data_IF_525050749074
#
_entry.id   IF_525050749074
#
_cell.length_a   1.000
_cell.length_b   1.000
_cell.length_c   1.000
_cell.angle_alpha   90.00
_cell.angle_beta   90.00
_cell.angle_gamma   90.00
#
_symmetry.space_group_name_H-M   'P 1'
#
loop_
_entity.id
_entity.type
_entity.pdbx_description
1 polymer ?
#
# COMPACT_ATOMS: atom_id res chain seq x y z
N UNK A 1 -23.58 7.97 10.00
CA UNK A 1 -24.25 7.17 11.10
C UNK A 1 -24.30 5.76 10.12
N UNK A 2 -23.81 5.34 10.74
CA UNK A 2 -23.49 3.50 10.46
C UNK A 2 -23.70 2.58 11.39
N UNK A 3 -25.04 1.77 11.60
CA UNK A 3 -25.21 0.74 13.49
C UNK A 3 -24.45 -0.13 12.96
N UNK A 4 -23.68 -0.88 13.84
CA UNK A 4 -22.91 -2.15 13.66
C UNK A 4 -24.33 -2.69 13.83
N UNK A 5 -24.55 -3.88 12.64
CA UNK A 5 -25.08 -5.15 13.15
C UNK A 5 -24.48 -6.37 13.33
N UNK A 6 -24.29 -6.85 14.35
CA UNK A 6 -24.54 -7.98 14.93
C UNK A 6 -22.71 -8.74 14.83
N UNK A 7 -21.77 -8.12 14.77
CA UNK A 7 -20.33 -8.83 14.81
C UNK A 7 -19.73 -9.99 15.75
N UNK A 8 -20.81 -10.57 16.45
CA UNK A 8 -20.55 -11.45 17.63
C UNK A 8 -20.42 -12.98 16.74
N UNK A 9 -20.93 -13.06 15.70
CA UNK A 9 -21.14 -14.31 14.96
C UNK A 9 -19.84 -14.24 13.77
N UNK A 10 -19.46 -13.22 13.75
CA UNK A 10 -18.26 -12.46 12.89
C UNK A 10 -16.32 -12.67 13.04
N UNK A 11 -16.66 -12.74 14.52
CA UNK A 11 -15.11 -12.43 14.75
C UNK A 11 -14.33 -13.97 15.05
N UNK A 12 -16.14 -15.15 15.61
CA UNK A 12 -15.85 -16.10 16.21
C UNK A 12 -15.64 -17.22 14.89
N UNK A 13 -15.67 -16.60 13.64
CA UNK A 13 -14.92 -17.43 12.39
C UNK A 13 -14.02 -17.54 12.18
N UNK A 14 -13.32 -16.35 12.27
CA UNK A 14 -11.84 -15.76 11.91
C UNK A 14 -10.89 -16.14 12.92
N UNK A 15 -11.48 -15.59 13.98
CA UNK A 15 -10.45 -16.70 15.14
C UNK A 15 -10.45 -18.02 15.48
N UNK A 16 -11.45 -18.79 14.77
CA UNK A 16 -11.55 -20.27 14.48
C UNK A 16 -10.52 -20.35 13.53
N UNK A 17 -10.45 -19.77 12.56
CA UNK A 17 -9.21 -20.24 11.45
C UNK A 17 -7.63 -19.98 11.64
N UNK A 18 -7.79 -18.86 12.83
CA UNK A 18 -6.12 -18.49 13.56
C UNK A 18 -5.74 -19.88 14.83
N UNK A 19 -6.75 -20.04 14.95
CA UNK A 19 -7.17 -21.41 16.26
C UNK A 19 -6.74 -22.74 15.93
N UNK A 20 -7.00 -22.77 14.58
CA UNK A 20 -7.30 -23.96 14.08
C UNK A 20 -5.98 -24.99 13.11
N UNK A 21 -4.70 -23.49 13.06
CA UNK A 21 -3.60 -23.59 12.68
C UNK A 21 -2.43 -22.93 13.16
N UNK A 22 -2.07 -23.62 13.96
CA UNK A 22 -0.99 -23.82 15.00
C UNK A 22 -0.96 -24.80 15.85
N UNK A 23 -0.31 -25.82 15.33
CA UNK A 23 1.42 -26.31 16.11
C UNK A 23 2.00 -26.72 15.33
N UNK A 24 1.82 -27.25 14.07
CA UNK A 24 2.90 -28.29 12.75
C UNK A 24 3.29 -27.68 11.81
N UNK A 25 3.92 -26.59 11.63
CA UNK A 25 4.86 -26.23 10.39
C UNK A 25 6.36 -26.16 10.71
N UNK A 26 6.58 -26.56 12.05
CA UNK A 26 8.31 -26.29 12.12
C UNK A 26 9.21 -27.72 12.07
N UNK A 27 8.42 -29.19 12.03
CA UNK A 27 9.26 -30.29 12.36
C UNK A 27 9.21 -31.08 10.81
N UNK A 28 8.54 -30.60 9.77
CA UNK A 28 8.87 -31.09 8.52
C UNK A 28 9.80 -30.83 7.98
N UNK A 29 10.14 -29.04 7.99
CA UNK A 29 10.98 -28.48 7.00
C UNK A 29 12.67 -28.94 7.46
N UNK A 30 13.35 -29.39 8.97
CA UNK A 30 14.32 -29.68 9.00
C UNK A 30 15.14 -31.10 8.64
N UNK A 31 13.87 -31.64 8.13
CA UNK A 31 14.07 -33.09 7.84
C UNK A 31 14.72 -33.16 5.93
N UNK A 32 14.28 -32.28 5.48
CA UNK A 32 14.19 -32.41 3.79
C UNK A 32 15.69 -31.73 3.42
N UNK A 33 15.92 -30.58 4.42
CA UNK A 33 17.25 -30.20 4.36
C UNK A 33 18.64 -30.90 4.88
N UNK A 34 18.34 -31.98 5.28
CA UNK A 34 19.34 -32.77 5.62
C UNK A 34 19.51 -34.03 4.79
N UNK A 35 18.47 -34.25 3.96
CA UNK A 35 18.99 -35.19 3.36
C UNK A 35 19.30 -36.00 1.76
N UNK A 36 19.37 -34.42 1.61
CA UNK A 36 19.86 -34.14 0.06
C UNK A 36 21.15 -33.69 -0.50
N UNK A 37 22.32 -33.59 0.35
CA UNK A 37 23.58 -33.18 -0.07
C UNK A 37 24.95 -33.93 0.39
N UNK A 38 24.87 -35.17 -0.38
CA UNK A 38 26.04 -35.69 -0.76
C UNK A 38 26.28 -35.79 -2.17
N UNK A 39 27.71 -35.03 -2.57
CA UNK A 39 28.96 -34.95 -3.87
C UNK A 39 28.13 -35.57 -5.04
N UNK A 40 28.53 -34.76 -5.83
CA UNK A 40 29.97 -34.69 -6.67
C UNK A 40 29.72 -33.85 -8.08
N UNK A 41 31.02 -33.46 -8.07
CA UNK A 41 31.43 -32.13 -9.34
C UNK A 41 31.09 -33.16 -10.73
N UNK A 42 30.98 -32.09 -12.19
CA UNK A 42 31.53 -32.30 -13.17
C UNK A 42 31.87 -30.41 -14.08
N UNK A 43 32.77 -30.12 -14.41
CA UNK A 43 33.55 -29.33 -14.65
C UNK A 43 32.91 -29.00 -16.18
N UNK A 44 33.50 -27.93 -16.93
CA UNK A 44 33.86 -27.12 -18.39
C UNK A 44 32.70 -26.28 -19.09
N UNK A 45 33.17 -24.89 -19.60
CA UNK A 45 34.55 -24.28 -20.00
C UNK A 45 33.91 -23.67 -21.24
N UNK A 46 34.88 -22.44 -21.46
CA UNK A 46 34.82 -22.06 -22.22
C UNK A 46 33.56 -20.50 -22.88
N UNK A 47 33.95 -19.72 -23.06
CA UNK A 47 33.91 -18.74 -24.33
C UNK A 47 34.74 -17.03 -23.50
N UNK A 48 35.50 -16.96 -24.25
CA UNK A 48 36.41 -15.65 -24.48
C UNK A 48 35.82 -14.73 -25.53
N UNK A 49 35.71 -13.17 -25.02
CA UNK A 49 35.84 -12.57 -26.33
C UNK A 49 36.26 -10.51 -25.74
N UNK A 50 37.41 -10.71 -26.29
CA UNK A 50 38.07 -9.28 -25.76
C UNK A 50 37.78 -8.72 -27.28
N UNK A 51 37.24 -7.47 -27.42
CA UNK A 51 37.77 -6.36 -27.94
C UNK A 51 37.43 -4.86 -27.60
N UNK A 52 38.88 -4.01 -27.66
CA UNK A 52 38.95 -2.19 -27.49
C UNK A 52 37.94 -1.34 -28.07
N UNK A 53 37.40 -0.58 -27.40
CA UNK A 53 37.26 0.68 -27.60
C UNK A 53 37.88 1.47 -27.31
N UNK A 54 38.87 2.65 -27.46
CA UNK A 54 39.45 3.58 -26.85
C UNK A 54 38.79 5.00 -26.07
N UNK A 55 39.34 5.12 -24.82
CA UNK A 55 39.16 6.31 -23.63
C UNK A 55 40.05 7.70 -24.30
N UNK A 56 40.26 8.28 -25.15
CA UNK A 56 41.00 9.05 -25.84
C UNK A 56 40.21 11.21 -26.23
N UNK A 57 39.15 11.00 -25.74
CA UNK A 57 38.31 12.11 -26.62
C UNK A 57 37.35 12.55 -25.85
N UNK A 58 37.10 12.25 -24.72
CA UNK A 58 36.46 12.93 -23.77
C UNK A 58 37.06 13.54 -22.60
N UNK A 59 38.61 13.68 -22.03
CA UNK A 59 39.48 13.98 -21.08
C UNK A 59 39.69 16.08 -21.88
N UNK A 60 40.17 16.12 -22.81
CA UNK A 60 40.12 17.31 -23.90
C UNK A 60 38.96 18.89 -24.09
N UNK A 61 37.91 18.32 -23.47
CA UNK A 61 36.96 18.96 -23.71
C UNK A 61 36.39 19.82 -22.44
N UNK A 62 36.73 19.33 -21.28
CA UNK A 62 36.43 20.15 -19.72
C UNK A 62 37.19 21.61 -19.52
N UNK A 63 38.24 21.38 -20.48
CA UNK A 63 39.65 22.24 -19.29
C UNK A 63 39.83 23.57 -19.38
N UNK A 64 39.29 24.46 -20.40
CA UNK A 64 39.24 26.04 -20.83
C UNK A 64 38.27 26.70 -20.16
N UNK A 65 38.37 27.04 -18.89
CA UNK A 65 38.17 28.50 -18.16
C UNK A 65 38.03 28.55 -16.83
N UNK A 66 38.80 27.98 -15.97
CA UNK A 66 38.75 28.16 -14.81
C UNK A 66 39.68 28.66 -13.50
N UNK A 67 39.03 30.00 -13.36
CA UNK A 67 40.17 30.46 -11.80
C UNK A 67 40.38 29.78 -10.75
N UNK A 68 41.74 29.24 -10.47
CA UNK A 68 42.25 28.90 -9.48
C UNK A 68 41.38 28.41 -8.14
N UNK A 69 40.38 29.74 -8.06
CA UNK A 69 39.95 30.31 -6.33
C UNK A 69 39.00 29.50 -6.25
N UNK A 70 37.91 28.49 -7.70
CA UNK A 70 36.95 27.63 -8.07
C UNK A 70 37.26 26.50 -7.36
N UNK A 71 38.42 25.97 -7.98
CA UNK A 71 38.92 24.49 -7.88
C UNK A 71 39.20 24.42 -6.64
N UNK A 72 39.69 24.90 -6.01
CA UNK A 72 39.39 24.63 -4.93
C UNK A 72 38.05 24.13 -3.58
N UNK A 73 37.28 25.21 -4.20
CA UNK A 73 36.02 25.17 -3.63
C UNK A 73 34.88 23.46 -4.02
N UNK A 74 35.36 23.28 -5.37
CA UNK A 74 34.27 22.44 -6.18
C UNK A 74 35.35 21.13 -5.50
N UNK A 75 36.58 20.80 -5.60
CA UNK A 75 37.68 19.34 -4.78
C UNK A 75 37.02 18.98 -3.36
N UNK A 76 36.66 20.72 -2.77
CA UNK A 76 35.85 20.46 -1.22
C UNK A 76 34.86 19.68 -1.23
N UNK A 77 33.97 19.76 -1.89
CA UNK A 77 32.47 19.65 -2.19
C UNK A 77 32.69 18.24 -3.00
N UNK A 78 33.50 18.03 -3.75
CA UNK A 78 33.53 16.79 -4.67
C UNK A 78 34.00 15.21 -3.32
N UNK A 79 34.95 16.04 -2.65
CA UNK A 79 35.85 15.00 -1.50
C UNK A 79 34.58 14.50 -0.02
N UNK A 80 34.12 16.02 -0.35
CA UNK A 80 32.67 15.87 0.49
C UNK A 80 31.42 15.16 0.39
N UNK A 81 31.19 14.96 -0.80
CA UNK A 81 30.24 14.13 -1.81
C UNK A 81 30.57 12.33 -1.70
N UNK A 82 32.03 12.19 -2.05
CA UNK A 82 32.57 11.08 -2.11
C UNK A 82 32.44 10.09 -0.29
N UNK A 83 32.07 11.09 1.10
CA UNK A 83 32.39 11.24 2.25
C UNK A 83 30.48 10.58 2.39
N UNK A 84 29.90 11.63 1.97
CA UNK A 84 28.49 10.92 1.90
C UNK A 84 28.00 9.82 1.46
N UNK A 85 27.53 8.53 2.34
CA UNK A 85 26.29 7.69 1.90
C UNK A 85 25.61 7.99 1.16
N UNK A 86 25.60 7.80 -0.51
CA UNK A 86 24.61 8.12 -1.52
C UNK A 86 23.48 7.33 -0.95
N UNK A 87 21.74 8.50 -0.89
CA UNK A 87 20.67 7.47 -0.53
C UNK A 87 20.40 6.13 -1.07
N UNK A 88 21.39 5.93 -2.01
CA UNK A 88 20.88 3.86 -2.27
C UNK A 88 21.71 3.24 -1.80
N UNK A 89 22.72 3.77 -1.22
CA UNK A 89 23.81 2.62 -0.14
C UNK A 89 23.19 2.13 0.69
N UNK A 90 22.01 3.01 1.39
CA UNK A 90 20.95 2.42 1.88
C UNK A 90 20.48 1.23 2.23
N UNK A 91 20.52 -0.28 2.74
CA UNK A 91 19.62 -1.55 2.46
C UNK A 91 18.01 -0.78 2.17
N UNK A 92 17.58 -1.69 1.22
CA UNK A 92 16.01 -1.41 1.12
C UNK A 92 15.51 -1.96 2.63
N UNK A 93 14.07 -2.11 2.86
CA UNK A 93 13.31 -1.76 3.29
C UNK A 93 13.65 -4.03 3.72
N UNK A 94 13.59 -4.13 5.42
CA UNK A 94 13.88 -5.59 6.02
C UNK A 94 13.03 -6.96 5.10
N UNK A 95 11.68 -6.86 4.75
CA UNK A 95 11.17 -7.76 4.15
C UNK A 95 11.15 -8.03 2.85
N UNK A 96 11.89 -6.81 1.97
CA UNK A 96 12.30 -7.05 0.52
C UNK A 96 13.51 -7.67 0.41
N UNK A 97 14.60 -7.22 1.58
CA UNK A 97 15.85 -7.76 1.54
C UNK A 97 15.85 -9.88 2.06
N UNK A 98 14.50 -9.78 3.39
CA UNK A 98 14.64 -11.15 3.27
C UNK A 98 14.30 -12.02 1.92
N UNK A 99 13.33 -11.67 1.29
CA UNK A 99 12.37 -11.62 0.24
C UNK A 99 14.11 -12.17 -0.74
N UNK A 100 14.55 -10.84 -1.35
CA UNK A 100 15.77 -10.98 -1.88
C UNK A 100 16.74 -11.81 -1.86
N UNK A 101 17.41 -12.49 -0.34
CA UNK A 101 17.78 -13.28 -0.09
C UNK A 101 17.80 -14.59 -0.06
N UNK A 102 16.59 -14.95 0.42
CA UNK A 102 15.49 -16.15 -0.18
C UNK A 102 15.28 -16.67 -1.20
N UNK A 103 15.17 -15.46 -2.04
CA UNK A 103 15.10 -16.06 -3.85
C UNK A 103 16.31 -16.10 -4.60
N UNK A 104 17.13 -15.36 -4.32
CA UNK A 104 19.08 -15.77 -4.07
C UNK A 104 19.17 -16.70 -3.54
N UNK A 105 18.89 -17.36 -2.50
CA UNK A 105 19.67 -18.43 -1.60
C UNK A 105 18.94 -19.86 -2.80
N UNK A 106 17.93 -20.08 -3.69
CA UNK A 106 17.64 -20.91 -4.46
C UNK A 106 18.58 -21.12 -5.78
N UNK A 107 19.34 -19.87 -5.77
CA UNK A 107 20.82 -19.69 -7.24
C UNK A 107 20.21 -20.25 -8.21
N UNK A 108 19.06 -20.89 -8.83
CA UNK A 108 19.08 -20.84 -10.30
C UNK A 108 17.74 -20.60 -10.32
N UNK A 109 17.47 -19.94 -11.74
CA UNK A 109 16.66 -18.84 -12.31
C UNK A 109 15.37 -20.21 -12.99
N UNK A 110 16.09 -21.43 -13.06
CA UNK A 110 14.77 -22.75 -13.47
C UNK A 110 13.82 -22.75 -12.05
N UNK A 111 14.48 -23.40 -10.89
CA UNK A 111 14.25 -23.71 -9.80
C UNK A 111 13.23 -22.11 -8.94
N UNK A 112 14.05 -21.31 -9.45
CA UNK A 112 13.16 -20.04 -8.75
C UNK A 112 11.62 -19.99 -9.21
N UNK A 113 11.60 -20.02 -10.27
CA UNK A 113 9.87 -20.26 -11.87
C UNK A 113 9.68 -20.94 -11.17
N UNK A 114 9.97 -22.24 -11.19
CA UNK A 114 9.40 -23.44 -10.68
C UNK A 114 8.45 -23.15 -9.28
N UNK A 115 9.15 -23.04 -8.30
CA UNK A 115 8.86 -22.54 -7.24
C UNK A 115 7.63 -21.55 -7.20
N UNK A 116 8.26 -20.47 -7.65
CA UNK A 116 7.03 -19.34 -8.19
C UNK A 116 5.78 -20.00 -8.26
N UNK A 117 6.07 -20.84 -10.00
CA UNK A 117 4.80 -21.53 -10.30
C UNK A 117 4.30 -22.26 -9.41
N UNK A 118 4.61 -22.98 -8.21
CA UNK A 118 4.08 -23.79 -7.51
C UNK A 118 3.15 -23.40 -6.25
N UNK A 119 3.36 -22.07 -6.23
CA UNK A 119 3.18 -21.02 -4.93
C UNK A 119 2.04 -20.53 -5.60
N UNK A 120 2.08 -20.23 -6.88
CA UNK A 120 0.71 -19.36 -7.94
C UNK A 120 -0.32 -20.64 -7.93
N UNK A 121 0.48 -21.88 -8.39
CA UNK A 121 -0.73 -23.10 -8.42
C UNK A 121 -1.45 -23.42 -7.01
N UNK A 122 -0.46 -23.67 -6.05
CA UNK A 122 -0.94 -23.60 -4.62
C UNK A 122 -2.15 -22.81 -4.61
N UNK A 123 -2.16 -21.52 -4.65
CA UNK A 123 -3.31 -20.31 -4.48
C UNK A 123 -4.55 -20.24 -5.43
N UNK A 124 -4.06 -20.79 -6.24
CA UNK A 124 -4.93 -21.04 -6.98
C UNK A 124 -6.36 -22.23 -6.85
N UNK A 125 -5.52 -23.29 -6.67
CA UNK A 125 -6.68 -24.57 -6.26
C UNK A 125 -7.09 -24.03 -5.01
N UNK A 126 -6.37 -23.32 -4.02
CA UNK A 126 -6.83 -22.72 -2.48
C UNK A 126 -8.14 -22.16 -3.22
N UNK A 127 -7.65 -21.32 -3.67
CA UNK A 127 -9.21 -19.76 -3.92
C UNK A 127 -10.37 -20.62 -4.74
N UNK A 128 -10.18 -21.97 -5.09
CA UNK A 128 -11.83 -22.78 -5.43
C UNK A 128 -11.97 -23.90 -4.78
N UNK A 129 -11.36 -24.03 -3.21
CA UNK A 129 -11.55 -25.29 -2.06
C UNK A 129 -13.05 -24.64 -1.78
N UNK A 130 -13.50 -25.92 -1.54
CA UNK A 130 -14.55 -25.77 -0.60
C UNK A 130 -14.73 -25.15 0.27
N UNK A 131 -13.53 -25.34 1.52
CA UNK A 131 -13.70 -24.11 2.63
C UNK A 131 -13.68 -22.61 2.29
N UNK A 132 -12.96 -22.58 1.56
CA UNK A 132 -12.48 -20.89 0.48
C UNK A 132 -14.01 -20.36 0.48
N UNK A 133 -14.85 -21.28 -0.50
CA UNK A 133 -16.00 -21.15 -0.99
C UNK A 133 -17.01 -20.83 0.22
N UNK A 134 -16.79 -21.53 1.16
CA UNK A 134 -18.26 -22.27 2.22
C UNK A 134 -17.94 -20.64 3.12
N UNK A 135 -16.56 -20.43 3.41
CA UNK A 135 -16.38 -18.82 4.15
C UNK A 135 -16.74 -17.82 3.52
N UNK A 136 -16.46 -17.63 2.26
CA UNK A 136 -16.96 -16.82 1.26
C UNK A 136 -18.52 -16.86 1.56
N UNK A 137 -19.14 -17.92 1.38
CA UNK A 137 -20.32 -17.83 1.57
C UNK A 137 -21.01 -16.90 2.92
N UNK A 138 -20.64 -17.43 3.78
CA UNK A 138 -20.73 -17.09 5.34
C UNK A 138 -20.48 -15.68 5.40
N UNK A 139 -19.60 -15.10 4.81
CA UNK A 139 -19.21 -13.99 4.92
C UNK A 139 -20.09 -12.95 3.87
N UNK A 140 -20.87 -13.63 3.13
CA UNK A 140 -21.20 -12.66 2.14
C UNK A 140 -23.13 -12.43 2.86
N UNK A 141 -23.42 -13.50 3.76
CA UNK A 141 -24.51 -13.66 4.36
C UNK A 141 -25.26 -12.50 4.97
N UNK A 142 -24.10 -12.44 5.90
CA UNK A 142 -23.69 -11.28 7.15
C UNK A 142 -23.68 -9.60 6.62
N UNK A 143 -23.55 -9.63 4.98
CA UNK A 143 -23.78 -8.49 4.44
C UNK A 143 -25.07 -7.87 3.75
N UNK A 144 -25.20 -6.39 3.73
CA UNK A 144 -25.92 -6.14 2.83
C UNK A 144 -25.45 -6.18 1.06
N UNK A 145 -26.78 -5.72 0.60
CA UNK A 145 -27.25 -6.42 -1.10
C UNK A 145 -25.44 -5.62 -1.61
N UNK A 146 -25.35 -3.97 -0.85
CA UNK A 146 -24.43 -3.56 -1.93
C UNK A 146 -22.91 -3.39 -1.75
N UNK A 147 -23.14 -4.06 -0.59
CA UNK A 147 -21.85 -4.61 -0.07
C UNK A 147 -21.37 -5.82 -0.61
N UNK A 148 -22.40 -6.79 -0.73
CA UNK A 148 -22.33 -8.14 -1.53
C UNK A 148 -21.20 -8.03 -3.08
N UNK A 149 -22.07 -7.11 -3.42
CA UNK A 149 -21.98 -7.06 -4.85
C UNK A 149 -20.54 -6.49 -4.78
N UNK A 150 -19.87 -5.81 -4.19
CA UNK A 150 -18.57 -5.46 -3.91
C UNK A 150 -17.91 -6.49 -3.63
N UNK A 151 -18.34 -7.06 -2.93
CA UNK A 151 -17.35 -7.89 -2.03
C UNK A 151 -16.94 -9.41 -2.97
N UNK A 152 -18.03 -9.89 -3.61
CA UNK A 152 -18.03 -11.11 -4.77
C UNK A 152 -16.95 -10.52 -5.69
N UNK A 153 -16.03 -9.69 -6.08
CA UNK A 153 -15.20 -10.04 -7.01
C UNK A 153 -13.64 -10.02 -5.88
N UNK A 154 -13.56 -10.23 -4.47
CA UNK A 154 -12.58 -10.29 -3.87
C UNK A 154 -12.64 -11.61 -2.97
N UNK A 155 -11.80 -12.39 -3.22
CA UNK A 155 -11.95 -13.64 -2.09
C UNK A 155 -11.11 -13.52 -1.28
N UNK A 156 -12.02 -12.46 -0.12
CA UNK A 156 -11.09 -12.15 1.48
C UNK A 156 -10.89 -13.11 2.46
N UNK A 157 -11.78 -14.41 2.43
CA UNK A 157 -10.92 -15.63 3.05
C UNK A 157 -9.27 -15.78 2.69
N UNK A 158 -9.78 -15.86 1.27
CA UNK A 158 -8.16 -16.70 1.15
C UNK A 158 -6.99 -15.65 1.24
N UNK A 159 -7.30 -14.00 0.83
CA UNK A 159 -6.35 -13.00 1.20
C UNK A 159 -6.09 -13.22 2.74
N UNK A 160 -6.83 -13.66 3.70
CA UNK A 160 -6.62 -13.53 5.11
C UNK A 160 -6.13 -14.47 5.74
N UNK A 161 -5.87 -15.73 4.54
CA UNK A 161 -5.12 -16.44 4.88
C UNK A 161 -3.79 -16.28 4.58
N UNK A 162 -3.55 -15.80 3.05
CA UNK A 162 -2.56 -15.31 2.35
C UNK A 162 -1.74 -14.17 3.61
N UNK A 163 -2.35 -13.46 4.22
CA UNK A 163 -1.55 -12.63 5.13
C UNK A 163 -1.03 -13.14 6.35
N UNK A 164 -1.95 -14.22 6.52
CA UNK A 164 -1.68 -15.17 7.97
C UNK A 164 -0.17 -15.85 7.56
N UNK A 165 -0.09 -16.59 6.84
CA UNK A 165 1.01 -17.30 5.72
C UNK A 165 2.09 -16.87 5.94
N UNK A 166 2.09 -15.29 5.20
CA UNK A 166 3.68 -14.82 5.42
C UNK A 166 4.01 -14.12 6.54
N UNK A 167 2.93 -14.29 7.63
CA UNK A 167 2.87 -13.88 8.90
C UNK A 167 2.86 -11.94 8.85
N UNK A 168 2.19 -11.36 8.21
CA UNK A 168 1.91 -10.07 7.67
C UNK A 168 1.51 -9.24 9.24
N UNK A 169 1.60 -8.50 9.38
CA UNK A 169 1.79 -7.66 10.32
C UNK A 169 -0.51 -6.96 10.48
N UNK A 170 -0.71 -6.97 9.53
CA UNK A 170 -1.61 -6.00 9.31
C UNK A 170 -2.26 -7.51 9.12
N UNK A 171 -3.42 -8.31 10.02
CA UNK A 171 -4.31 -10.12 9.56
C UNK A 171 -5.65 -8.79 9.90
N UNK A 172 -5.53 -7.94 10.53
CA UNK A 172 -7.18 -7.26 10.29
C UNK A 172 -7.53 -6.99 9.07
N UNK A 173 -6.97 -6.62 8.36
CA UNK A 173 -7.63 -5.63 6.84
C UNK A 173 -8.28 -6.59 6.39
N UNK A 174 -8.51 -7.70 5.86
CA UNK A 174 -9.53 -8.56 5.48
C UNK A 174 -11.03 -7.92 6.34
N UNK A 175 -11.32 -7.76 7.84
CA UNK A 175 -12.07 -7.47 8.17
C UNK A 175 -12.56 -5.97 7.92
N UNK A 176 -11.72 -4.89 8.34
CA UNK A 176 -11.61 -3.93 7.85
C UNK A 176 -12.28 -3.44 6.39
N UNK A 177 -11.94 -4.60 5.21
CA UNK A 177 -12.81 -4.11 4.49
C UNK A 177 -14.27 -4.22 4.00
N UNK A 178 -14.65 -5.76 4.91
CA UNK A 178 -15.87 -5.85 5.11
C UNK A 178 -16.58 -4.68 6.13
N UNK A 179 -16.20 -4.05 7.30
CA UNK A 179 -17.23 -3.43 7.79
C UNK A 179 -16.97 -2.10 7.68
N UNK A 180 -15.95 -1.99 6.91
CA UNK A 180 -16.01 -0.50 6.47
C UNK A 180 -14.60 0.17 6.83
N UNK A 181 -13.75 1.43 6.76
CA UNK A 181 -12.83 2.15 7.35
C UNK A 181 -13.38 3.28 8.54
N UNK A 182 -12.88 3.30 9.10
CA UNK A 182 -13.29 4.84 10.36
C UNK A 182 -12.69 5.98 9.68
N UNK A 183 -13.48 6.98 9.18
CA UNK A 183 -12.69 8.16 8.99
C UNK A 183 -12.91 9.05 9.91
N UNK A 184 -13.16 9.04 11.27
CA UNK A 184 -12.92 9.84 12.50
C UNK A 184 -12.73 8.88 13.24
N UNK A 185 -12.25 9.84 14.77
CA UNK A 185 -11.45 8.94 15.72
C UNK A 185 -10.20 8.85 15.49
N UNK A 186 -8.98 8.16 16.70
CA UNK A 186 -7.87 7.92 16.27
C UNK A 186 -8.20 6.51 15.22
N UNK A 187 -7.58 6.49 13.86
CA UNK A 187 -7.75 5.26 13.26
C UNK A 187 -6.57 4.18 14.25
N UNK A 188 -6.82 2.60 13.83
CA UNK A 188 -6.15 1.93 14.49
C UNK A 188 -4.70 1.47 14.17
N UNK A 189 -3.70 1.64 14.57
CA UNK A 189 -2.31 1.07 14.68
C UNK A 189 -2.67 -0.57 14.31
N UNK A 190 -1.45 -0.76 13.08
CA UNK A 190 -1.31 -2.11 12.82
C UNK A 190 0.05 -2.60 12.48
N UNK A 191 1.18 -1.61 13.09
CA UNK A 191 2.62 -1.59 13.35
C UNK A 191 3.24 -2.02 11.41
N UNK A 192 2.44 -1.97 10.67
CA UNK A 192 3.14 -1.92 9.40
C UNK A 192 3.92 -0.22 9.27
N UNK A 193 3.74 0.53 9.91
CA UNK A 193 3.90 1.46 9.43
C UNK A 193 4.79 2.35 10.74
N UNK A 194 5.68 2.84 11.07
CA UNK A 194 6.86 3.74 11.78
C UNK A 194 5.37 4.29 12.93
N UNK A 195 5.44 4.27 13.97
CA UNK A 195 4.62 5.55 15.36
C UNK A 195 5.13 6.65 14.96
N UNK A 196 3.80 7.36 14.96
CA UNK A 196 3.78 9.14 14.81
C UNK A 196 3.24 9.54 15.76
N UNK A 197 3.97 10.25 16.60
CA UNK A 197 3.00 11.04 17.59
C UNK A 197 1.80 11.97 16.91
N UNK A 198 0.44 11.30 16.99
CA UNK A 198 -0.62 12.65 16.87
C UNK A 198 -1.45 12.70 17.56
N UNK A 199 -1.88 14.65 17.29
CA UNK A 199 -2.94 14.97 18.52
C UNK A 199 -4.09 14.30 18.43
N UNK A 200 -4.78 14.07 19.34
CA UNK A 200 -5.97 13.51 19.60
C UNK A 200 -6.98 14.21 18.72
N UNK A 201 -7.84 13.37 18.52
CA UNK A 201 -9.06 13.84 17.61
C UNK A 201 -9.57 14.91 18.12
N UNK A 202 -10.36 15.88 17.91
CA UNK A 202 -11.03 16.73 18.02
C UNK A 202 -12.27 15.88 18.20
N UNK A 203 -12.83 16.37 19.47
CA UNK A 203 -14.54 15.34 19.82
C UNK A 203 -15.28 15.56 18.94
N UNK A 204 -16.47 14.78 19.05
CA UNK A 204 -17.47 14.93 17.71
C UNK A 204 -18.64 15.76 17.99
N UNK A 205 -19.32 15.88 18.83
CA UNK A 205 -19.25 16.81 19.54
C UNK A 205 -19.18 18.41 19.46
N UNK A 206 -18.14 18.38 19.74
CA UNK A 206 -17.55 20.02 19.49
C UNK A 206 -17.16 20.38 18.46
N UNK A 207 -17.17 19.00 17.09
CA UNK A 207 -17.51 19.45 15.96
C UNK A 207 -18.93 20.01 15.36
N UNK A 208 -20.16 18.93 16.07
CA UNK A 208 -21.37 19.40 15.13
C UNK A 208 -22.27 20.92 16.01
N UNK A 209 -21.15 21.26 17.48
CA UNK A 209 -21.64 22.95 17.70
C UNK A 209 -20.94 23.37 17.05
N UNK A 210 -19.81 23.90 16.58
CA UNK A 210 -19.39 24.51 15.60
C UNK A 210 -19.98 24.34 14.20
N UNK A 211 -20.61 23.38 14.03
CA UNK A 211 -21.23 23.10 12.52
C UNK A 211 -22.19 24.49 11.81
N UNK A 212 -23.05 25.15 13.33
CA UNK A 212 -23.82 25.75 12.63
C UNK A 212 -23.50 27.33 11.70
N UNK A 213 -22.41 27.91 12.98
CA UNK A 213 -21.30 28.59 12.33
C UNK A 213 -20.48 27.73 10.86
N UNK A 214 -19.71 27.14 11.03
CA UNK A 214 -19.00 26.82 9.79
C UNK A 214 -20.19 27.18 8.59
N UNK A 215 -21.37 26.64 8.59
CA UNK A 215 -22.27 26.87 7.77
C UNK A 215 -22.81 28.35 7.25
N UNK A 216 -22.56 29.57 8.34
CA UNK A 216 -22.82 30.65 8.70
C UNK A 216 -21.98 31.26 7.07
N UNK A 217 -20.65 30.65 7.31
CA UNK A 217 -19.16 31.24 6.94
C UNK A 217 -18.89 30.28 5.31
N UNK A 218 -19.52 29.00 5.28
CA UNK A 218 -19.02 28.18 3.95
C UNK A 218 -20.16 28.77 3.18
N UNK A 219 -21.36 28.82 3.37
CA UNK A 219 -22.19 28.96 3.17
C UNK A 219 -22.82 30.38 1.89
N UNK A 220 -21.56 30.78 1.92
CA UNK A 220 -21.38 32.13 0.97
C UNK A 220 -20.20 32.21 -0.17
N UNK A 221 -19.36 30.51 -0.11
CA UNK A 221 -18.79 30.30 -1.11
C UNK A 221 -19.46 30.00 -2.09
N UNK A 222 -20.16 30.96 -3.03
CA UNK A 222 -20.48 30.87 -4.60
C UNK A 222 -19.61 30.23 -5.10
N UNK A 223 -20.81 29.61 -6.30
CA UNK A 223 -20.21 28.99 -7.27
C UNK A 223 -19.01 28.80 -7.79
N UNK A 224 -18.43 28.05 -8.53
CA UNK A 224 -17.46 28.06 -8.84
C UNK A 224 -17.17 29.17 -10.29
N UNK A 225 -16.38 29.95 -9.88
CA UNK A 225 -16.57 31.56 -11.54
C UNK A 225 -17.00 30.49 -13.01
N UNK A 226 -16.98 29.18 -12.74
CA UNK A 226 -17.21 28.02 -14.09
C UNK A 226 -18.55 27.46 -14.35
N UNK A 227 -19.83 28.19 -14.22
CA UNK A 227 -21.02 27.48 -14.71
C UNK A 227 -20.89 26.29 -14.98
N UNK A 228 -20.56 25.55 -16.07
CA UNK A 228 -20.55 24.79 -16.68
C UNK A 228 -20.17 23.92 -15.83
N UNK A 229 -19.19 24.08 -15.17
CA UNK A 229 -18.29 22.99 -13.81
C UNK A 229 -19.87 22.65 -13.05
N UNK A 230 -20.04 23.54 -12.26
CA UNK A 230 -21.20 23.90 -11.57
C UNK A 230 -22.02 23.18 -11.80
N UNK A 231 -22.72 23.21 -12.81
CA UNK A 231 -23.90 22.37 -13.46
C UNK A 231 -23.54 21.08 -13.47
N UNK A 232 -22.35 20.60 -13.98
CA UNK A 232 -21.65 19.19 -14.17
C UNK A 232 -21.51 18.52 -12.70
N UNK A 233 -21.39 19.33 -11.98
CA UNK A 233 -20.82 18.90 -10.56
C UNK A 233 -22.72 18.14 -9.72
N UNK A 234 -23.60 19.49 -10.02
CA UNK A 234 -24.94 19.37 -9.64
C UNK A 234 -25.73 18.06 -10.03
N UNK A 235 -25.27 17.75 -11.58
CA UNK A 235 -25.93 16.73 -12.49
C UNK A 235 -25.45 15.52 -12.18
N UNK A 236 -24.34 15.55 -11.08
CA UNK A 236 -23.16 13.91 -11.06
C UNK A 236 -24.35 13.56 -9.29
N UNK A 237 -24.31 15.28 -8.96
CA UNK A 237 -24.75 14.82 -7.25
C UNK A 237 -26.75 14.43 -7.68
N UNK A 238 -27.05 14.64 -8.40
CA UNK A 238 -28.60 14.37 -8.61
C UNK A 238 -28.54 12.70 -9.27
N UNK A 239 -27.57 12.62 -10.22
CA UNK A 239 -27.34 11.24 -10.58
C UNK A 239 -26.98 10.25 -9.23
N UNK A 240 -26.34 10.67 -8.49
CA UNK A 240 -26.31 9.88 -7.04
C UNK A 240 -26.97 9.55 -6.32
N UNK A 241 -28.21 10.47 -6.21
CA UNK A 241 -29.52 9.91 -5.69
C UNK A 241 -30.21 8.66 -6.36
N UNK A 242 -30.78 8.64 -7.47
CA UNK A 242 -30.64 7.48 -8.04
C UNK A 242 -29.84 6.15 -7.78
N UNK A 243 -28.97 6.25 -7.25
CA UNK A 243 -28.27 5.05 -7.05
C UNK A 243 -27.81 4.29 -5.50
N UNK A 244 -28.89 5.63 -4.81
CA UNK A 244 -28.90 5.37 -3.14
C UNK A 244 -27.57 5.62 -2.67
N UNK A 245 -26.56 6.61 -3.47
CA UNK A 245 -25.63 6.80 -2.97
C UNK A 245 -25.31 8.42 -2.52
N UNK A 246 -26.52 8.83 -2.50
CA UNK A 246 -26.49 10.16 -1.71
C UNK A 246 -28.46 10.16 -1.33
N UNK A 247 -28.70 11.07 -0.88
CA UNK A 247 -29.99 11.18 -0.09
C UNK A 247 -30.52 12.91 -0.41
N UNK A 248 -31.71 13.01 -0.74
CA UNK A 248 -32.04 14.40 -1.53
C UNK A 248 -32.63 14.75 -2.76
N UNK A 249 -32.73 16.00 -3.45
CA UNK A 249 -31.89 17.38 -2.85
C UNK A 249 -32.91 17.73 -1.12
N UNK A 250 -32.52 18.13 -0.10
CA UNK A 250 -33.11 18.27 1.11
C UNK A 250 -32.74 20.36 1.47
N UNK A 251 -33.97 20.56 1.41
CA UNK A 251 -33.80 21.91 1.97
C UNK A 251 -33.03 22.31 3.45
N UNK A 252 -32.14 23.72 4.13
CA UNK A 252 -31.97 23.53 5.39
C UNK A 252 -33.19 23.14 6.05
N UNK A 253 -34.02 23.44 6.35
CA UNK A 253 -35.17 23.26 7.02
C UNK A 253 -35.01 21.72 7.20
N UNK A 254 -35.32 20.88 6.07
CA UNK A 254 -35.27 19.47 6.29
C UNK A 254 -33.91 19.20 7.27
N UNK A 255 -33.37 19.09 7.05
CA UNK A 255 -31.77 18.88 7.82
C UNK A 255 -32.03 19.35 8.97
N UNK A 256 -31.99 20.63 9.21
CA UNK A 256 -32.23 21.12 10.78
C UNK A 256 -33.19 20.50 11.44
N UNK A 257 -34.71 20.09 10.61
CA UNK A 257 -35.34 19.28 11.45
C UNK A 257 -34.92 17.74 11.60
N UNK A 258 -33.87 16.96 11.22
CA UNK A 258 -33.11 15.86 10.99
C UNK A 258 -32.23 15.77 12.13
N UNK A 259 -31.59 16.92 12.65
CA UNK A 259 -31.00 16.80 13.99
C UNK A 259 -29.40 17.80 13.56
N UNK A 260 -28.49 18.16 13.85
CA UNK A 260 -27.25 18.33 14.20
C UNK A 260 -26.21 17.70 12.67
N UNK A 261 -25.94 18.72 11.43
CA UNK A 261 -25.64 17.42 10.80
C UNK A 261 -24.05 18.70 10.04
N UNK A 262 -23.49 18.44 9.32
CA UNK A 262 -22.03 19.06 8.89
C UNK A 262 -21.91 19.22 7.16
N UNK A 263 -21.68 20.04 7.59
CA UNK A 263 -21.89 21.04 5.41
C UNK A 263 -20.41 20.66 4.97
N UNK A 264 -19.97 19.57 3.75
CA UNK A 264 -18.94 19.83 2.94
C UNK A 264 -19.56 20.27 1.59
N UNK A 265 -18.91 21.64 1.27
CA UNK A 265 -18.63 22.08 0.30
C UNK A 265 -17.93 20.94 -1.19
N UNK A 266 -18.62 20.59 -1.91
CA UNK A 266 -18.01 20.08 -2.88
C UNK A 266 -17.69 20.87 -3.96
N UNK A 267 -16.34 20.37 -4.54
CA UNK A 267 -15.56 20.93 -5.42
C UNK A 267 -15.72 20.31 -6.69
N UNK A 268 -15.34 21.09 -8.11
CA UNK A 268 -14.93 19.98 -8.91
C UNK A 268 -13.48 19.59 -9.48
N UNK A 269 -12.55 18.88 -9.39
CA UNK A 269 -11.31 18.56 -9.86
C UNK A 269 -11.58 18.29 -11.52
N UNK A 270 -11.08 18.99 -12.07
CA UNK A 270 -10.52 18.83 -13.76
C UNK A 270 -9.55 17.50 -13.63
N UNK A 271 -9.56 16.16 -14.12
CA UNK A 271 -8.42 15.49 -14.14
C UNK A 271 -8.68 15.31 -15.78
N UNK A 272 -7.78 14.63 -16.39
CA UNK A 272 -7.61 14.70 -18.17
C UNK A 272 -9.17 14.69 -19.12
N UNK A 273 -9.45 13.53 -18.86
CA UNK A 273 -10.60 13.54 -19.66
C UNK A 273 -11.94 13.37 -18.42
N UNK A 274 -12.20 13.89 -17.59
CA UNK A 274 -13.32 13.66 -16.77
C UNK A 274 -13.34 15.02 -15.51
N UNK A 275 -14.26 15.42 -15.22
CA UNK A 275 -14.41 16.24 -13.79
C UNK A 275 -14.55 15.28 -12.73
N UNK A 276 -13.76 15.13 -11.51
CA UNK A 276 -14.46 14.29 -10.08
C UNK A 276 -14.71 15.41 -9.37
N UNK A 277 -16.18 14.70 -8.92
CA UNK A 277 -16.36 15.54 -7.62
C UNK A 277 -15.35 15.13 -6.00
N UNK A 278 -14.97 16.37 -5.45
CA UNK A 278 -14.76 16.19 -4.36
C UNK A 278 -15.07 17.19 -3.08
N UNK A 279 -15.34 16.30 -2.41
CA UNK A 279 -16.22 16.34 -1.00
C UNK A 279 -15.14 17.23 0.18
N UNK A 280 -15.21 18.52 0.59
CA UNK A 280 -13.53 19.33 1.03
C UNK A 280 -14.19 18.90 2.76
N UNK A 281 -13.85 18.38 3.45
CA UNK A 281 -13.22 17.45 4.35
C UNK A 281 -12.91 18.22 5.18
N UNK A 282 -12.09 19.11 4.61
CA UNK A 282 -10.82 20.15 5.31
C UNK A 282 -12.17 21.14 5.63
N UNK A 283 -12.58 22.10 4.98
CA UNK A 283 -13.33 23.13 4.81
C UNK A 283 -13.96 22.79 6.20
N UNK A 284 -15.24 21.60 6.26
CA UNK A 284 -15.96 21.39 7.33
C UNK A 284 -15.22 20.75 8.70
N UNK A 285 -13.84 20.96 8.69
CA UNK A 285 -12.90 20.93 10.13
C UNK A 285 -12.86 18.96 10.08
N UNK A 286 -13.32 18.20 9.16
CA UNK A 286 -13.68 16.95 9.83
C UNK A 286 -12.42 16.24 9.87
N UNK A 287 -11.32 16.53 9.07
CA UNK A 287 -9.84 16.18 9.37
C UNK A 287 -9.08 16.22 10.98
N UNK A 288 -9.77 17.26 11.50
CA UNK A 288 -9.18 16.96 12.64
C UNK A 288 -9.94 16.45 13.99
N UNK A 289 -11.34 15.38 13.51
CA UNK A 289 -11.93 14.40 13.79
C UNK A 289 -10.51 13.18 13.85
N UNK A 290 -10.10 13.63 13.01
CA UNK A 290 -8.98 12.07 12.93
C UNK A 290 -7.63 12.08 13.25
N UNK A 291 -7.13 11.00 14.07
CA UNK A 291 -6.09 11.00 14.76
C UNK A 291 -5.24 10.04 13.81
N UNK A 292 -4.06 10.02 13.00
CA UNK A 292 -3.28 9.21 12.49
C UNK A 292 -2.09 8.52 13.20
N UNK A 293 -2.05 7.89 13.85
CA UNK A 293 -0.87 7.47 14.71
C UNK A 293 0.68 6.66 14.20
N UNK A 294 0.22 6.30 13.02
CA UNK A 294 0.99 6.18 12.00
C UNK A 294 1.21 7.16 10.92
N UNK A 295 3.03 6.61 10.36
CA UNK A 295 3.20 7.48 9.35
C UNK A 295 3.63 6.74 8.24
N UNK A 296 2.54 6.98 7.30
CA UNK A 296 2.56 5.94 5.44
C UNK A 296 4.11 6.47 5.10
N UNK A 297 4.84 5.35 4.76
CA UNK A 297 6.22 6.07 3.88
C UNK A 297 5.23 5.10 2.77
N UNK A 298 6.04 6.07 1.93
CA UNK A 298 5.81 5.13 0.57
C UNK A 298 7.24 4.61 0.09
N UNK A 299 7.26 3.37 -0.26
CA UNK A 299 8.07 3.09 -1.07
C UNK A 299 8.77 4.48 -2.18
N UNK A 300 9.79 5.17 -2.32
CA UNK A 300 10.83 5.73 -3.20
C UNK A 300 11.24 5.28 -4.42
N UNK A 301 11.85 5.60 -5.08
CA UNK A 301 13.04 5.20 -6.11
C UNK A 301 14.24 4.68 -5.65
N UNK A 302 14.47 5.25 -4.81
CA UNK A 302 15.85 4.66 -3.75
C UNK A 302 15.92 3.33 -3.19
N UNK A 303 15.00 3.29 -2.44
CA UNK A 303 14.86 1.71 -1.57
C UNK A 303 14.67 0.80 -3.52
N UNK A 304 13.66 1.09 -4.32
CA UNK A 304 13.62 0.37 -5.64
C UNK A 304 15.48 0.18 -6.14
N UNK A 305 16.24 0.93 -6.50
CA UNK A 305 17.17 0.79 -6.91
C UNK A 305 17.61 0.35 -5.73
N UNK A 306 17.95 0.49 -4.62
CA UNK A 306 18.54 -0.62 -3.70
C UNK A 306 18.37 -2.02 -3.44
N UNK A 307 17.09 -2.01 -3.73
CA UNK A 307 16.55 -3.74 -3.76
C UNK A 307 17.00 -4.10 -5.42
N UNK A 308 17.40 -3.24 -6.37
CA UNK A 308 17.41 -4.08 -7.90
C UNK A 308 19.20 -4.15 -7.64
N UNK A 309 19.82 -3.07 -6.43
CA UNK A 309 21.74 -3.53 -6.14
C UNK A 309 21.67 -4.80 -5.68
N UNK A 310 20.90 -5.43 -4.70
CA UNK A 310 21.32 -6.41 -3.68
C UNK A 310 20.85 -7.41 -4.82
N UNK A 311 20.44 -7.74 -5.67
CA UNK A 311 19.31 -8.49 -6.87
C UNK A 311 21.10 -8.87 -7.74
N UNK A 312 21.43 -7.40 -7.97
CA UNK A 312 23.10 -7.74 -9.17
C UNK A 312 24.20 -8.17 -8.48
N UNK A 313 24.76 -7.64 -6.87
CA UNK A 313 25.20 -8.01 -6.17
C UNK A 313 25.42 -9.40 -6.26
N UNK A 314 24.43 -10.49 -5.77
CA UNK A 314 24.61 -11.87 -6.29
C UNK A 314 24.67 -12.19 -7.09
N UNK A 315 23.92 -12.07 -8.44
CA UNK A 315 24.33 -12.16 -9.75
C UNK A 315 25.60 -12.71 -9.88
N UNK A 316 26.91 -11.68 -9.77
CA UNK A 316 28.33 -10.95 -9.65
C UNK A 316 28.58 -12.31 -8.82
N UNK A 317 28.35 -12.48 -7.62
CA UNK A 317 28.70 -13.41 -6.83
C UNK A 317 28.80 -14.62 -7.37
N UNK A 318 27.27 -15.38 -7.94
CA UNK A 318 27.22 -16.44 -8.51
C UNK A 318 27.86 -16.67 -9.61
N UNK A 319 28.18 -15.24 -10.40
CA UNK A 319 28.82 -15.59 -11.69
C UNK A 319 30.59 -15.53 -11.30
N UNK A 320 30.98 -15.56 -9.89
CA UNK A 320 32.01 -15.71 -9.53
C UNK A 320 32.54 -17.32 -9.00
N UNK A 321 31.50 -17.62 -8.33
CA UNK A 321 31.25 -18.76 -7.94
C UNK A 321 31.29 -20.45 -8.78
N UNK A 322 30.70 -19.62 -10.33
CA UNK A 322 30.74 -20.41 -11.49
C UNK A 322 32.10 -20.65 -11.80
N UNK A 323 33.37 -19.82 -11.91
CA UNK A 323 34.53 -19.86 -11.96
C UNK A 323 35.60 -20.41 -11.14
N UNK A 324 34.91 -20.83 -9.69
CA UNK A 324 36.03 -21.51 -8.91
C UNK A 324 35.52 -22.75 -8.47
#
# INVERSE_FOLDING_TARGET
FWKPADGANYCNALTKLAAQHSPTLSAKYDSLVREKWAVKSVTNSDFDISHETSTLDLEAMVLLQNDASKAGRSQRHIDQAKQTAHPFDAPPEPSLTKIIKEANAIGDSKALNDYRTERLRFWERRSTSPEIEALRAELLQGADEATQHRLRKVNLPLFSEMLTTIGHCDTALPHDLCDGMRITGTLTTNGLYEPKDADPPVDKEAALDGASQQRAELGHYGGNSDHELDEALWQQALAETTTNRLRGPFTEQQLNHNGRWLYFPRFPKRESDKIREIDDMKASSVNLLTSVPELIHLDNLDNLIAALQLCKEHDSQHKLRRHY
#
